data_IF_328514608254
#
_entry.id   IF_328514608254
#
_cell.length_a   1.000
_cell.length_b   1.000
_cell.length_c   1.000
_cell.angle_alpha   90.00
_cell.angle_beta   90.00
_cell.angle_gamma   90.00
#
_symmetry.space_group_name_H-M   'P 1'
#
loop_
_entity.id
_entity.type
_entity.pdbx_description
1 polymer ?
#
# COMPACT_ATOMS: atom_id res chain seq x y z
N UNK A 1 -35.49 -51.96 -55.61
CA UNK A 1 -34.63 -53.02 -54.16
C UNK A 1 -34.05 -52.17 -53.87
N UNK A 2 -34.19 -50.95 -52.58
CA UNK A 2 -33.05 -50.11 -52.24
C UNK A 2 -32.47 -50.45 -50.70
N UNK A 3 -31.78 -50.65 -50.23
CA UNK A 3 -31.09 -50.95 -49.22
C UNK A 3 -30.91 -49.86 -48.35
N UNK A 4 -31.32 -49.60 -47.27
CA UNK A 4 -30.98 -48.68 -46.14
C UNK A 4 -29.66 -48.87 -45.49
N UNK A 5 -28.64 -48.72 -45.25
CA UNK A 5 -27.84 -49.18 -44.22
C UNK A 5 -27.97 -47.66 -43.40
N UNK A 6 -28.10 -48.21 -42.23
CA UNK A 6 -28.26 -47.25 -40.57
C UNK A 6 -27.12 -47.72 -39.91
N UNK A 7 -26.35 -46.22 -40.08
CA UNK A 7 -25.59 -45.84 -39.45
C UNK A 7 -25.50 -45.67 -38.00
N UNK A 8 -25.10 -46.57 -36.89
CA UNK A 8 -25.19 -46.30 -35.46
C UNK A 8 -23.81 -45.53 -35.02
N UNK A 9 -23.78 -44.60 -34.23
CA UNK A 9 -22.75 -43.68 -33.75
C UNK A 9 -22.62 -44.29 -32.61
N UNK A 10 -21.19 -44.60 -32.30
CA UNK A 10 -21.40 -44.94 -30.83
C UNK A 10 -21.07 -43.66 -30.02
N UNK A 11 -22.00 -43.28 -29.04
CA UNK A 11 -22.24 -42.22 -28.18
C UNK A 11 -21.19 -42.52 -27.50
N UNK A 12 -20.01 -41.43 -27.36
CA UNK A 12 -19.23 -41.45 -25.87
C UNK A 12 -19.59 -41.08 -24.88
N UNK A 13 -19.23 -41.16 -23.70
CA UNK A 13 -19.66 -40.54 -22.50
C UNK A 13 -18.25 -40.46 -22.03
N UNK A 14 -18.62 -38.98 -21.95
CA UNK A 14 -17.18 -38.40 -21.24
C UNK A 14 -17.61 -38.48 -20.01
N UNK A 15 -16.41 -38.84 -19.28
CA UNK A 15 -16.56 -38.98 -18.10
C UNK A 15 -16.33 -37.36 -17.43
N UNK A 16 -18.22 -37.37 -16.31
CA UNK A 16 -18.66 -35.90 -15.89
C UNK A 16 -17.08 -35.76 -14.70
N UNK A 17 -16.15 -35.03 -14.85
CA UNK A 17 -15.07 -34.77 -13.99
C UNK A 17 -16.30 -33.96 -13.17
N UNK A 18 -16.53 -34.58 -11.66
CA UNK A 18 -17.50 -34.05 -10.50
C UNK A 18 -15.98 -33.49 -9.93
N UNK A 19 -16.49 -31.91 -9.72
CA UNK A 19 -15.68 -31.25 -9.01
C UNK A 19 -16.27 -31.35 -7.61
N UNK A 20 -15.61 -32.73 -6.83
CA UNK A 20 -15.36 -32.47 -5.42
C UNK A 20 -15.51 -31.24 -4.57
N UNK A 21 -16.57 -30.29 -4.30
CA UNK A 21 -16.40 -29.52 -3.32
C UNK A 21 -16.50 -30.36 -2.07
N UNK A 22 -15.43 -30.17 -1.13
CA UNK A 22 -15.38 -30.65 -0.07
C UNK A 22 -15.49 -29.46 0.51
N UNK A 23 -16.55 -29.34 1.44
CA UNK A 23 -17.04 -28.80 2.17
C UNK A 23 -16.02 -28.75 3.21
N UNK A 24 -15.88 -27.59 3.78
CA UNK A 24 -14.52 -27.39 4.88
C UNK A 24 -15.38 -27.61 6.15
N UNK A 25 -16.36 -28.51 6.82
CA UNK A 25 -16.94 -28.63 8.37
C UNK A 25 -14.98 -28.35 8.70
N UNK A 26 -15.11 -27.66 9.93
CA UNK A 26 -14.50 -27.22 11.09
C UNK A 26 -13.65 -28.30 11.81
N UNK A 27 -12.95 -28.70 11.48
CA UNK A 27 -11.93 -29.80 12.17
C UNK A 27 -10.75 -28.77 13.11
N UNK A 28 -10.93 -29.22 14.54
CA UNK A 28 -10.07 -28.19 15.17
C UNK A 28 -8.84 -29.57 15.20
N UNK A 29 -7.88 -29.57 14.69
CA UNK A 29 -6.65 -29.76 14.70
C UNK A 29 -5.67 -29.53 13.46
N UNK A 30 -4.34 -28.97 13.62
CA UNK A 30 -3.67 -28.83 12.40
C UNK A 30 -3.96 -29.91 10.79
N UNK A 31 -4.82 -30.09 10.40
CA UNK A 31 -4.46 -31.12 8.82
C UNK A 31 -3.89 -30.56 7.97
N UNK A 32 -2.92 -30.73 7.49
CA UNK A 32 -2.37 -29.69 6.09
C UNK A 32 -2.82 -31.29 5.16
N UNK A 33 -3.60 -30.17 4.35
CA UNK A 33 -4.41 -30.41 3.11
C UNK A 33 -3.82 -30.80 2.23
N UNK A 34 -2.99 -31.79 1.77
CA UNK A 34 -2.66 -31.80 0.51
C UNK A 34 -2.91 -31.87 -0.60
N UNK A 35 -2.66 -30.85 -1.71
CA UNK A 35 -3.40 -30.86 -2.69
C UNK A 35 -2.31 -32.00 -4.32
N UNK A 36 -2.49 -33.02 -3.69
CA UNK A 36 -1.62 -33.66 -5.15
C UNK A 36 -2.27 -33.73 -6.35
N UNK A 37 -2.03 -33.43 -7.56
CA UNK A 37 -2.18 -33.23 -8.54
C UNK A 37 -2.84 -31.56 -9.02
N UNK A 38 -2.53 -31.27 -8.52
CA UNK A 38 -2.94 -29.56 -8.46
C UNK A 38 -1.38 -28.67 -9.11
N UNK A 39 -1.67 -27.85 -9.41
CA UNK A 39 -0.02 -26.66 -9.78
C UNK A 39 -0.36 -25.84 -9.03
N UNK A 40 -0.64 -26.03 -7.72
CA UNK A 40 -0.53 -25.59 -6.17
C UNK A 40 0.85 -25.57 -6.03
N UNK A 41 1.77 -25.24 -5.70
CA UNK A 41 3.16 -25.48 -4.88
C UNK A 41 3.13 -25.07 -3.75
N UNK A 42 2.02 -24.87 -2.80
CA UNK A 42 1.63 -24.94 -1.15
C UNK A 42 0.98 -25.22 -1.20
N UNK A 43 0.98 -25.72 0.52
CA UNK A 43 0.27 -26.42 1.62
C UNK A 43 -0.97 -25.10 2.29
N UNK A 44 -2.05 -25.74 2.30
CA UNK A 44 -3.23 -25.10 3.30
C UNK A 44 -2.99 -25.91 4.42
N UNK A 45 -3.58 -24.56 5.61
CA UNK A 45 -3.96 -25.17 6.52
C UNK A 45 -5.51 -24.31 7.47
N UNK A 46 -5.83 -25.08 8.29
CA UNK A 46 -7.16 -23.93 8.62
C UNK A 46 -6.94 -22.94 9.41
N UNK A 47 -7.83 -21.74 9.21
CA UNK A 47 -7.67 -20.70 9.61
C UNK A 47 -7.70 -20.76 11.02
N UNK A 48 -6.50 -20.26 11.57
CA UNK A 48 -6.63 -19.92 13.60
C UNK A 48 -6.84 -18.41 13.70
N UNK A 49 -7.88 -18.24 14.83
CA UNK A 49 -8.63 -16.84 15.17
C UNK A 49 -7.63 -16.28 15.96
N UNK A 50 -7.12 -15.15 15.68
CA UNK A 50 -6.26 -14.58 16.20
C UNK A 50 -7.00 -13.23 17.54
N UNK A 51 -6.40 -13.60 18.54
CA UNK A 51 -7.13 -12.83 20.17
C UNK A 51 -6.69 -11.01 19.70
N UNK A 52 -7.60 -9.87 20.26
CA UNK A 52 -7.16 -8.77 20.30
C UNK A 52 -8.80 -8.11 19.95
N UNK A 53 -8.37 -6.26 19.75
CA UNK A 53 -9.66 -5.60 20.40
C UNK A 53 -10.85 -5.98 19.12
N UNK A 54 -11.99 -5.78 19.93
CA UNK A 54 -13.10 -6.20 18.49
C UNK A 54 -13.65 -4.16 17.96
N UNK A 55 -12.89 -3.39 18.80
CA UNK A 55 -13.14 -1.81 18.94
C UNK A 55 -11.99 -1.38 18.21
N UNK A 56 -12.07 -0.29 17.77
CA UNK A 56 -11.21 0.70 17.59
C UNK A 56 -11.70 2.31 17.35
N UNK A 57 -10.80 3.19 17.79
CA UNK A 57 -11.48 4.45 18.26
C UNK A 57 -10.67 5.24 17.36
N UNK A 58 -11.30 6.21 16.89
CA UNK A 58 -10.83 6.80 15.36
C UNK A 58 -11.43 8.83 16.36
N UNK A 59 -10.46 9.05 15.74
CA UNK A 59 -10.07 10.46 16.03
C UNK A 59 -9.67 11.17 14.64
N UNK A 60 -9.15 12.68 15.73
CA UNK A 60 -7.75 13.45 14.58
C UNK A 60 -9.83 14.59 13.33
N UNK A 61 -8.73 14.72 12.51
CA UNK A 61 -9.46 15.72 11.45
C UNK A 61 -10.95 15.21 10.94
N UNK A 62 -11.72 14.72 11.76
CA UNK A 62 -13.29 13.98 11.62
C UNK A 62 -14.03 14.99 12.30
N UNK A 63 -15.13 14.73 11.69
CA UNK A 63 -16.22 15.27 12.32
C UNK A 63 -16.76 15.32 13.56
N UNK A 64 -16.58 13.90 13.70
CA UNK A 64 -16.90 13.78 15.16
C UNK A 64 -16.09 12.49 15.46
N UNK A 65 -15.21 12.20 16.88
CA UNK A 65 -14.59 11.03 17.15
C UNK A 65 -15.55 9.83 17.42
N UNK A 66 -15.24 8.38 16.79
CA UNK A 66 -16.25 7.53 17.17
C UNK A 66 -15.43 6.61 17.23
N UNK A 67 -15.63 5.31 17.89
CA UNK A 67 -15.88 3.71 18.59
C UNK A 67 -16.60 3.66 17.24
N UNK A 68 -15.52 2.25 16.65
CA UNK A 68 -15.81 1.36 15.26
C UNK A 68 -15.62 -0.26 15.86
N UNK A 69 -17.00 -0.89 15.39
CA UNK A 69 -16.94 -2.05 15.85
C UNK A 69 -16.22 -2.97 14.80
N UNK A 70 -15.23 -3.84 14.71
CA UNK A 70 -15.19 -4.84 14.00
C UNK A 70 -15.73 -5.51 12.83
N UNK A 71 -16.68 -6.00 13.94
CA UNK A 71 -17.17 -7.00 13.01
C UNK A 71 -18.14 -6.68 11.91
N UNK A 72 -18.70 -5.01 11.97
CA UNK A 72 -19.31 -4.62 10.97
C UNK A 72 -18.85 -4.57 9.65
N UNK A 73 -17.72 -4.66 9.04
CA UNK A 73 -17.03 -5.12 8.22
C UNK A 73 -16.15 -5.89 7.83
N UNK A 74 -16.73 -6.13 6.25
CA UNK A 74 -16.57 -7.60 5.55
C UNK A 74 -15.16 -7.62 5.65
N UNK A 75 -14.47 -9.12 5.72
CA UNK A 75 -13.21 -9.80 5.75
C UNK A 75 -12.99 -9.49 4.42
N UNK A 76 -11.43 -9.10 4.96
CA UNK A 76 -10.64 -9.53 3.32
C UNK A 76 -9.43 -10.55 3.52
N UNK A 77 -9.47 -10.93 2.27
CA UNK A 77 -8.32 -12.02 2.16
C UNK A 77 -7.04 -11.45 1.53
N UNK A 78 -6.04 -11.21 2.08
CA UNK A 78 -4.32 -11.09 1.89
C UNK A 78 -3.29 -12.07 2.09
N UNK A 79 -2.56 -12.00 1.33
CA UNK A 79 -1.45 -13.21 0.82
C UNK A 79 -0.15 -12.19 1.46
N UNK A 80 0.67 -12.23 2.03
CA UNK A 80 1.85 -11.10 2.63
C UNK A 80 3.08 -12.83 3.08
N UNK A 81 4.12 -12.05 2.60
CA UNK A 81 5.45 -12.79 2.99
C UNK A 81 6.28 -11.32 4.06
N UNK A 82 6.01 -12.00 4.92
CA UNK A 82 6.76 -11.10 6.20
C UNK A 82 8.12 -11.75 6.20
N UNK A 83 9.06 -10.46 6.59
CA UNK A 83 10.44 -10.28 6.77
C UNK A 83 10.76 -8.76 7.49
N UNK A 84 11.97 -9.37 9.05
CA UNK A 84 12.38 -8.22 9.74
C UNK A 84 13.31 -7.72 9.40
N UNK A 85 13.95 -6.88 9.97
CA UNK A 85 15.23 -6.41 9.99
C UNK A 85 15.93 -7.34 11.32
N UNK A 86 17.23 -8.28 11.78
CA UNK A 86 17.95 -8.77 12.42
C UNK A 86 18.12 -7.50 13.52
N UNK A 87 18.30 -8.02 14.85
CA UNK A 87 18.54 -6.68 15.63
C UNK A 87 20.10 -6.90 15.65
N UNK A 88 21.05 -7.54 15.29
CA UNK A 88 22.46 -7.16 14.88
C UNK A 88 23.09 -6.90 13.65
N UNK A 89 22.68 -6.42 12.92
CA UNK A 89 22.79 -5.81 11.57
C UNK A 89 21.93 -5.60 10.46
N UNK A 90 22.50 -5.31 8.94
CA UNK A 90 21.56 -5.14 8.42
C UNK A 90 21.45 -6.38 7.12
N UNK A 91 21.29 -7.54 8.46
CA UNK A 91 20.50 -8.91 7.67
C UNK A 91 19.44 -8.63 7.98
N UNK A 92 18.54 -9.07 6.77
CA UNK A 92 16.89 -9.41 7.03
C UNK A 92 16.39 -10.65 7.13
N UNK A 93 15.65 -11.14 8.28
CA UNK A 93 15.37 -12.96 8.83
C UNK A 93 13.65 -12.77 8.17
N UNK A 94 13.32 -13.69 7.26
CA UNK A 94 12.00 -13.97 7.03
C UNK A 94 11.63 -14.31 7.98
N UNK A 95 10.27 -14.15 8.48
CA UNK A 95 9.65 -14.29 9.58
C UNK A 95 8.20 -15.55 8.61
N UNK A 96 7.79 -15.67 7.38
CA UNK A 96 7.04 -16.58 7.51
C UNK A 96 6.05 -15.35 6.18
N UNK A 97 5.28 -16.74 5.78
CA UNK A 97 4.13 -16.48 4.33
C UNK A 97 2.99 -16.85 4.54
N UNK A 98 1.95 -15.91 5.17
CA UNK A 98 0.64 -16.00 5.30
C UNK A 98 -0.30 -15.62 4.61
N UNK A 99 -1.38 -16.41 4.73
CA UNK A 99 -2.73 -15.66 4.16
C UNK A 99 -3.83 -15.02 5.44
N UNK A 100 -3.99 -13.69 5.66
CA UNK A 100 -4.57 -13.74 6.69
C UNK A 100 -5.97 -12.95 6.12
N UNK A 101 -7.20 -13.23 6.98
CA UNK A 101 -8.40 -12.81 6.88
C UNK A 101 -8.53 -11.53 7.71
N UNK A 102 -8.84 -10.14 7.22
CA UNK A 102 -8.84 -8.99 8.46
C UNK A 102 -9.90 -8.00 7.52
N UNK A 103 -9.93 -7.07 8.62
CA UNK A 103 -10.68 -6.04 7.91
C UNK A 103 -9.52 -4.58 7.49
N UNK A 104 -10.08 -4.36 6.26
CA UNK A 104 -9.60 -3.48 5.08
C UNK A 104 -9.35 -2.27 5.47
N UNK A 105 -8.52 -1.26 5.61
CA UNK A 105 -8.68 0.45 6.49
C UNK A 105 -9.37 0.72 5.41
N UNK A 106 -9.31 0.56 4.11
CA UNK A 106 -10.65 1.02 3.52
C UNK A 106 -11.93 1.00 3.88
N UNK A 107 -12.40 -0.19 3.96
CA UNK A 107 -13.96 -0.46 4.84
C UNK A 107 -14.25 0.33 5.76
N UNK A 108 -13.10 0.39 7.11
CA UNK A 108 -13.00 0.87 8.32
C UNK A 108 -13.16 2.45 7.70
N UNK A 109 -12.67 3.19 6.77
CA UNK A 109 -12.54 4.27 7.19
C UNK A 109 -13.57 5.15 6.25
N UNK A 110 -14.12 4.33 4.89
CA UNK A 110 -15.05 4.51 3.96
C UNK A 110 -16.28 5.37 4.16
N UNK A 111 -16.92 5.09 5.32
CA UNK A 111 -18.10 5.73 6.06
C UNK A 111 -17.39 7.07 6.95
N UNK A 112 -16.45 7.23 6.82
CA UNK A 112 -15.98 8.38 8.07
C UNK A 112 -15.76 9.89 7.04
N UNK A 113 -16.94 10.53 8.38
CA UNK A 113 -16.74 12.43 7.43
C UNK A 113 -15.08 12.99 7.69
N UNK A 114 -14.65 12.93 7.12
CA UNK A 114 -13.53 13.89 7.24
C UNK A 114 -13.51 15.76 7.65
N UNK A 115 -13.22 16.26 8.69
CA UNK A 115 -13.25 17.70 8.78
C UNK A 115 -11.49 18.08 8.64
N UNK A 116 -11.28 18.16 7.35
CA UNK A 116 -9.57 18.53 7.30
C UNK A 116 -9.46 20.07 7.45
N UNK A 117 -8.53 20.23 8.74
CA UNK A 117 -8.20 21.15 9.17
C UNK A 117 -7.60 22.55 7.77
N UNK A 118 -6.96 21.17 6.96
CA UNK A 118 -6.37 22.37 5.40
C UNK A 118 -6.97 22.40 4.73
N UNK A 119 -8.54 22.38 4.33
CA UNK A 119 -9.45 22.39 3.87
C UNK A 119 -9.39 23.79 2.87
N UNK A 120 -9.01 24.91 3.69
CA UNK A 120 -9.25 26.20 2.92
C UNK A 120 -7.84 26.68 1.50
N UNK A 121 -6.86 25.39 2.23
CA UNK A 121 -5.65 25.58 1.48
C UNK A 121 -5.64 25.03 0.37
N UNK A 122 -6.12 23.86 0.28
CA UNK A 122 -6.58 22.24 -0.56
C UNK A 122 -7.40 21.43 -0.11
N UNK A 123 -8.34 21.76 -0.77
CA UNK A 123 -9.58 20.93 -0.78
C UNK A 123 -9.34 19.05 -1.24
N UNK A 124 -9.08 18.64 -1.56
CA UNK A 124 -8.70 16.75 -1.77
C UNK A 124 -8.15 16.56 -0.85
N UNK A 125 -8.24 15.50 -0.69
CA UNK A 125 -7.79 14.78 0.73
C UNK A 125 -6.62 14.22 0.41
N UNK A 126 -6.17 14.28 -0.60
CA UNK A 126 -4.38 13.53 -0.87
C UNK A 126 -3.47 14.19 0.03
N UNK A 127 -3.34 15.23 0.86
CA UNK A 127 -2.70 15.72 1.75
C UNK A 127 -2.86 14.97 2.97
N UNK A 128 -3.57 14.26 3.24
CA UNK A 128 -3.97 13.20 4.34
C UNK A 128 -3.74 12.14 5.00
N UNK A 129 -2.97 12.07 6.29
CA UNK A 129 -2.18 10.62 6.55
C UNK A 129 -3.23 9.97 7.56
N UNK A 130 -2.86 9.09 7.91
CA UNK A 130 -3.51 7.93 9.07
C UNK A 130 -2.19 8.05 9.93
N UNK A 131 -2.06 7.77 11.39
CA UNK A 131 -1.67 7.43 12.51
C UNK A 131 -2.73 6.37 12.41
N UNK A 132 -1.98 5.08 12.70
CA UNK A 132 -2.29 3.51 13.59
C UNK A 132 -1.69 3.35 14.72
N UNK A 133 -2.15 3.41 15.72
CA UNK A 133 -1.40 3.24 17.53
C UNK A 133 -1.94 1.85 18.09
N UNK A 134 -1.34 1.87 18.94
CA UNK A 134 -1.33 0.32 19.98
C UNK A 134 -1.60 0.59 21.21
N UNK A 135 -1.71 0.23 22.78
CA UNK A 135 -1.75 0.79 23.57
C UNK A 135 0.01 0.21 24.29
N UNK A 136 0.37 -0.19 24.13
CA UNK A 136 1.98 -0.03 23.73
C UNK A 136 2.71 0.84 23.55
N UNK A 137 2.17 2.08 22.54
CA UNK A 137 2.74 3.10 21.99
C UNK A 137 3.37 2.75 20.60
N UNK A 138 3.29 1.74 20.15
CA UNK A 138 3.79 1.26 18.90
C UNK A 138 2.44 2.04 17.88
N UNK A 139 3.49 2.60 17.09
CA UNK A 139 2.74 3.44 15.91
C UNK A 139 3.14 3.15 14.19
N UNK A 140 2.00 3.07 13.41
CA UNK A 140 2.56 3.29 12.12
C UNK A 140 1.86 3.97 11.30
N UNK A 141 2.84 4.56 10.43
CA UNK A 141 1.33 5.96 9.50
C UNK A 141 1.55 5.39 8.03
N UNK A 142 0.21 5.97 7.81
CA UNK A 142 -0.14 5.61 5.95
C UNK A 142 -0.67 6.53 5.13
N UNK A 143 -0.36 7.00 4.29
CA UNK A 143 -1.27 8.38 3.43
C UNK A 143 -2.47 7.89 3.17
N UNK A 144 -3.49 8.89 3.25
CA UNK A 144 -4.64 8.51 2.75
C UNK A 144 -4.59 7.84 1.47
N UNK A 145 -3.59 8.22 0.46
CA UNK A 145 -3.78 8.09 -1.17
C UNK A 145 -3.20 6.72 -1.29
N UNK A 146 -2.40 6.02 -0.13
CA UNK A 146 -1.84 4.55 -0.27
C UNK A 146 -3.08 3.90 0.11
N UNK A 147 -4.22 4.03 1.16
CA UNK A 147 -5.47 3.58 1.66
C UNK A 147 -6.64 3.44 0.50
N UNK A 148 -6.94 4.52 -0.41
CA UNK A 148 -7.76 5.03 -1.18
C UNK A 148 -7.73 5.14 -2.43
N UNK A 149 -6.15 5.50 -2.60
CA UNK A 149 -6.41 6.11 -4.52
C UNK A 149 -5.34 4.59 -5.09
N UNK A 150 -4.75 3.80 -4.01
CA UNK A 150 -4.21 2.35 -4.37
C UNK A 150 -4.59 1.60 -5.41
N UNK A 151 -4.29 1.43 -6.28
CA UNK A 151 -4.55 -0.01 -6.93
C UNK A 151 -5.13 -0.66 -6.26
N UNK A 152 -4.48 -1.50 -5.19
CA UNK A 152 -4.67 -2.55 -4.26
C UNK A 152 -5.57 -1.69 -2.48
N UNK A 153 -6.61 -0.90 -2.95
CA UNK A 153 -7.16 -0.48 -1.75
C UNK A 153 -7.47 -1.48 -0.62
N UNK A 154 -7.55 -2.70 -0.84
CA UNK A 154 -7.30 -3.85 0.51
C UNK A 154 -6.57 -4.47 0.79
N UNK A 155 -5.37 -3.33 0.36
CA UNK A 155 -4.26 -4.50 0.67
C UNK A 155 -3.60 -3.95 2.77
N UNK A 156 -4.14 -3.32 2.99
CA UNK A 156 -4.03 -2.83 4.41
C UNK A 156 -4.73 -3.20 5.10
N UNK A 157 -4.96 -4.83 5.96
CA UNK A 157 -5.82 -5.13 7.23
C UNK A 157 -5.53 -5.24 8.56
N UNK A 158 -6.48 -4.92 9.54
CA UNK A 158 -5.86 -5.41 10.71
C UNK A 158 -6.69 -7.14 10.54
N UNK A 159 -5.40 -7.90 10.58
CA UNK A 159 -5.79 -9.40 10.73
C UNK A 159 -6.57 -9.80 11.63
N UNK A 160 -7.95 -10.96 11.50
CA UNK A 160 -8.73 -11.52 12.13
C UNK A 160 -8.12 -12.90 12.50
N UNK A 161 -7.90 -13.25 11.16
CA UNK A 161 -7.58 -14.91 10.84
C UNK A 161 -6.40 -15.35 10.04
N UNK A 162 -5.67 -16.04 10.60
CA UNK A 162 -4.27 -16.59 9.70
C UNK A 162 -3.82 -18.54 9.83
N UNK A 163 -3.68 -18.06 8.37
CA UNK A 163 -2.98 -19.32 8.08
C UNK A 163 -1.42 -19.40 7.56
N UNK A 164 -0.80 -20.51 7.28
CA UNK A 164 0.45 -20.52 6.73
C UNK A 164 -0.19 -20.67 5.36
N UNK A 165 1.13 -20.47 4.18
CA UNK A 165 1.31 -20.68 3.07
C UNK A 165 2.80 -21.83 3.53
N UNK A 166 2.22 -22.72 3.05
CA UNK A 166 3.67 -23.49 3.01
C UNK A 166 4.26 -23.89 1.87
N UNK A 167 5.52 -23.91 1.25
CA UNK A 167 6.01 -24.35 0.17
C UNK A 167 6.20 -25.82 -0.02
N UNK A 168 4.83 -26.59 -1.08
CA UNK A 168 4.76 -27.99 -1.46
C UNK A 168 6.12 -28.82 -1.36
N UNK A 169 7.08 -28.26 -1.56
CA UNK A 169 8.38 -28.61 -1.91
C UNK A 169 9.47 -28.70 -0.55
N UNK A 170 9.38 -27.74 0.20
CA UNK A 170 10.21 -27.54 1.28
C UNK A 170 9.22 -28.14 2.28
N UNK A 171 8.33 -27.97 2.77
CA UNK A 171 7.32 -28.14 4.00
C UNK A 171 7.89 -27.08 5.30
N UNK A 172 8.43 -26.38 4.77
CA UNK A 172 9.27 -25.33 5.57
C UNK A 172 7.65 -24.72 6.87
N UNK A 173 8.14 -24.61 7.57
CA UNK A 173 6.76 -24.08 8.72
C UNK A 173 7.11 -22.60 9.48
N UNK A 174 6.69 -21.75 10.09
CA UNK A 174 7.08 -20.55 10.48
C UNK A 174 5.57 -20.57 11.54
N UNK A 175 6.32 -19.73 12.57
CA UNK A 175 5.07 -19.57 13.28
C UNK A 175 4.04 -18.67 13.34
N UNK A 176 2.85 -19.09 13.55
CA UNK A 176 1.49 -18.50 13.68
C UNK A 176 1.91 -17.19 14.66
N UNK A 177 1.44 -15.95 14.53
CA UNK A 177 0.90 -14.42 15.39
C UNK A 177 -0.19 -15.26 15.81
N UNK A 178 -0.47 -14.92 17.36
CA UNK A 178 -1.11 -15.23 18.43
C UNK A 178 -2.24 -14.48 18.87
N UNK A 179 -2.16 -12.91 18.51
CA UNK A 179 -2.95 -11.61 18.47
C UNK A 179 -2.74 -11.03 16.73
N UNK A 180 -4.13 -10.53 16.80
CA UNK A 180 -4.39 -9.09 15.83
C UNK A 180 -3.34 -8.23 15.56
N UNK A 181 -3.16 -7.98 14.58
CA UNK A 181 -2.52 -7.19 13.98
C UNK A 181 -2.25 -7.10 12.54
N UNK A 182 -1.59 -5.51 12.05
CA UNK A 182 -2.03 -4.52 11.85
C UNK A 182 -0.92 -4.98 10.06
N UNK A 183 -1.71 -5.33 8.69
CA UNK A 183 -0.68 -5.86 7.73
C UNK A 183 -0.65 -4.68 6.80
N UNK A 184 0.23 -4.77 6.02
CA UNK A 184 0.66 -3.81 4.90
C UNK A 184 0.98 -4.78 3.91
N UNK A 185 0.05 -5.07 2.62
CA UNK A 185 0.61 -6.11 1.59
C UNK A 185 1.73 -5.85 0.54
N UNK A 186 2.14 -4.26 0.89
CA UNK A 186 2.75 -3.77 -0.08
C UNK A 186 4.08 -3.89 0.25
N UNK A 187 4.62 -3.73 1.56
CA UNK A 187 5.84 -3.14 2.54
C UNK A 187 6.54 -4.48 2.21
N UNK A 188 7.86 -4.05 1.77
CA UNK A 188 8.64 -5.49 1.52
C UNK A 188 9.12 -5.84 3.06
N UNK A 189 9.80 -5.18 4.14
CA UNK A 189 9.64 -4.96 5.51
C UNK A 189 8.66 -4.68 6.33
N UNK A 190 8.52 -5.66 6.94
CA UNK A 190 6.90 -5.32 7.59
C UNK A 190 7.06 -4.64 8.69
N UNK A 191 7.96 -3.63 9.04
CA UNK A 191 8.02 -2.48 9.97
C UNK A 191 6.71 -2.00 10.41
N UNK A 192 5.56 -1.81 9.90
CA UNK A 192 3.91 -1.32 9.80
C UNK A 192 3.15 -2.43 10.40
N UNK A 193 3.67 -3.56 10.82
CA UNK A 193 3.15 -4.64 10.98
C UNK A 193 3.06 -4.59 12.47
N UNK A 194 1.93 -3.67 13.43
CA UNK A 194 2.23 -3.43 14.75
C UNK A 194 1.17 -4.67 15.10
N UNK A 195 1.18 -4.51 16.30
CA UNK A 195 0.17 -5.30 17.29
C UNK A 195 -0.67 -5.31 17.90
N UNK A 196 -2.29 -6.08 17.88
CA UNK A 196 -3.28 -5.16 18.38
C UNK A 196 -3.82 -3.83 18.40
N UNK A 197 -4.07 -3.23 17.15
CA UNK A 197 -3.89 -1.62 17.05
C UNK A 197 -5.28 -1.09 17.36
N UNK A 198 -5.54 -0.21 18.33
CA UNK A 198 -6.67 -0.29 18.69
C UNK A 198 -7.45 1.47 18.72
N UNK A 199 -6.46 2.15 18.05
CA UNK A 199 -6.72 3.70 18.06
C UNK A 199 -6.47 3.93 16.16
N UNK A 200 -6.83 4.56 15.51
CA UNK A 200 -6.82 5.47 14.43
C UNK A 200 -6.94 7.21 14.42
N UNK A 201 -5.94 7.90 14.22
CA UNK A 201 -6.00 9.09 14.20
C UNK A 201 -5.55 9.61 13.15
N UNK A 202 -6.62 10.41 11.98
CA UNK A 202 -6.31 11.46 11.22
C UNK A 202 -5.77 12.59 11.16
N UNK A 203 -4.74 12.82 10.06
CA UNK A 203 -4.52 14.08 9.80
C UNK A 203 -4.09 14.66 8.52
N UNK A 204 -3.73 15.95 8.34
CA UNK A 204 -3.10 16.60 7.03
C UNK A 204 -1.95 16.90 7.71
N UNK A 205 -1.23 17.27 6.08
CA UNK A 205 0.17 17.94 6.33
C UNK A 205 -0.18 19.15 6.62
N UNK A 206 0.59 19.79 7.40
CA UNK A 206 0.93 21.25 8.14
C UNK A 206 2.02 22.09 7.44
N UNK A 207 1.63 23.19 6.84
CA UNK A 207 2.86 24.14 6.40
C UNK A 207 2.05 25.06 5.87
N UNK A 208 3.15 26.13 5.25
CA UNK A 208 2.45 27.08 4.60
C UNK A 208 2.75 27.44 3.34
N UNK A 209 1.60 26.51 2.75
CA UNK A 209 1.46 26.38 1.69
C UNK A 209 0.44 27.18 0.45
N UNK A 210 1.04 27.99 -0.05
CA UNK A 210 -0.33 29.14 -0.81
C UNK A 210 -0.03 28.16 -2.11
N UNK A 211 -1.63 27.54 -2.27
CA UNK A 211 -2.25 27.39 -3.67
C UNK A 211 -2.45 28.14 -4.88
N UNK A 212 -1.81 28.13 -5.43
CA UNK A 212 -1.44 29.30 -6.36
C UNK A 212 -2.00 28.59 -7.97
N UNK A 213 -3.22 28.31 -8.87
CA UNK A 213 -3.07 27.31 -9.70
C UNK A 213 -2.86 28.25 -11.08
N UNK A 214 -2.65 29.26 -11.06
CA UNK A 214 -2.26 30.12 -12.14
C UNK A 214 -1.26 29.63 -13.13
N UNK A 215 -1.77 29.60 -14.71
CA UNK A 215 -0.87 28.61 -15.36
C UNK A 215 0.50 28.95 -15.42
N UNK A 216 0.80 30.71 -15.60
CA UNK A 216 2.08 31.11 -15.66
C UNK A 216 3.31 30.75 -13.96
N UNK A 217 2.46 30.15 -12.67
CA UNK A 217 3.01 29.83 -11.85
C UNK A 217 4.13 28.46 -12.08
N UNK A 218 3.42 27.42 -13.10
CA UNK A 218 4.13 26.30 -13.67
C UNK A 218 5.08 26.54 -14.62
N UNK A 219 4.50 27.82 -15.51
CA UNK A 219 5.82 28.51 -16.56
C UNK A 219 7.03 28.64 -16.60
N UNK A 220 6.59 29.59 -15.30
CA UNK A 220 8.14 29.94 -14.46
C UNK A 220 8.23 29.41 -13.39
N UNK A 221 8.23 27.41 -13.42
CA UNK A 221 9.13 26.76 -12.24
C UNK A 221 10.81 27.01 -12.43
N UNK A 222 11.24 27.52 -11.57
CA UNK A 222 12.79 27.60 -11.37
C UNK A 222 13.24 26.25 -11.61
N UNK A 223 12.67 25.11 -11.49
CA UNK A 223 13.73 23.95 -11.87
C UNK A 223 14.36 23.54 -10.88
N UNK A 224 13.96 24.06 -9.26
CA UNK A 224 14.71 23.49 -8.46
C UNK A 224 13.46 22.33 -7.31
N UNK A 225 14.52 21.16 -6.94
CA UNK A 225 13.50 20.48 -5.79
C UNK A 225 14.46 20.11 -4.65
N UNK A 226 13.88 20.70 -3.62
CA UNK A 226 14.72 21.02 -2.21
C UNK A 226 14.11 19.47 -1.66
N UNK A 227 15.31 18.82 -1.12
CA UNK A 227 14.70 17.66 -0.37
C UNK A 227 15.11 18.07 0.97
N UNK A 228 14.32 17.81 1.76
CA UNK A 228 14.25 18.60 3.63
C UNK A 228 13.95 17.06 4.44
N UNK A 229 15.02 17.25 5.49
CA UNK A 229 15.00 15.74 6.50
C UNK A 229 14.05 16.81 7.57
N UNK A 230 13.48 17.63 7.14
CA UNK A 230 13.10 17.91 8.74
C UNK A 230 12.16 19.94 8.27
N UNK A 231 11.26 20.58 8.84
CA UNK A 231 11.00 21.65 8.85
C UNK A 231 12.04 22.65 8.71
N UNK A 232 13.27 22.38 8.92
CA UNK A 232 14.41 23.57 9.46
C UNK A 232 15.38 22.80 8.14
N UNK A 233 15.49 22.12 7.76
CA UNK A 233 17.07 21.27 7.52
C UNK A 233 16.45 21.16 6.32
N UNK A 234 17.21 22.20 4.92
CA UNK A 234 17.04 21.74 3.31
C UNK A 234 18.65 20.76 3.12
N UNK A 235 18.43 19.44 3.31
CA UNK A 235 19.38 18.59 3.05
C UNK A 235 20.07 18.60 1.51
N UNK A 236 19.22 18.52 0.94
CA UNK A 236 19.55 18.94 -0.44
C UNK A 236 18.39 20.06 -1.68
N UNK A 237 19.31 20.29 -2.62
CA UNK A 237 18.82 21.10 -4.03
C UNK A 237 19.04 20.58 -5.15
N UNK A 238 18.10 19.58 -5.78
CA UNK A 238 18.09 19.02 -7.07
C UNK A 238 17.69 20.44 -8.40
N UNK A 239 18.99 20.36 -9.00
CA UNK A 239 18.68 20.80 -10.60
C UNK A 239 18.70 19.71 -11.49
N UNK A 240 19.35 18.71 -11.56
CA UNK A 240 19.09 18.01 -12.62
C UNK A 240 19.22 16.29 -11.75
N UNK A 241 18.50 15.55 -12.60
CA UNK A 241 18.11 14.00 -12.00
C UNK A 241 19.37 13.59 -11.80
N UNK A 242 19.81 12.45 -10.86
CA UNK A 242 21.22 11.97 -11.21
C UNK A 242 21.52 10.87 -12.44
N UNK A 243 22.59 10.87 -12.83
CA UNK A 243 23.04 10.37 -14.27
C UNK A 243 23.31 8.81 -13.99
N UNK A 244 23.61 8.46 -12.87
CA UNK A 244 23.53 7.06 -12.82
C UNK A 244 22.67 6.13 -12.37
N UNK A 245 21.67 6.74 -12.20
CA UNK A 245 20.32 5.99 -12.13
C UNK A 245 19.45 5.60 -13.40
N UNK A 246 18.99 4.39 -13.25
CA UNK A 246 18.42 4.02 -14.77
C UNK A 246 16.73 4.65 -14.29
N UNK A 247 16.97 4.83 -15.58
CA UNK A 247 15.32 5.23 -16.24
C UNK A 247 14.56 4.22 -16.43
N UNK A 248 13.25 4.04 -15.75
CA UNK A 248 11.91 3.04 -15.39
C UNK A 248 11.05 3.37 -16.47
N UNK A 249 9.94 3.10 -17.63
CA UNK A 249 8.99 3.28 -18.09
C UNK A 249 7.69 2.03 -17.84
N UNK A 250 6.75 2.95 -17.33
CA UNK A 250 5.48 2.15 -17.32
C UNK A 250 4.55 2.01 -17.92
N UNK A 251 4.12 1.40 -18.71
CA UNK A 251 2.83 1.77 -19.65
C UNK A 251 1.14 1.68 -19.02
N UNK A 252 0.73 2.81 -19.17
CA UNK A 252 -0.35 2.84 -18.22
C UNK A 252 -1.70 3.00 -19.05
N UNK A 253 -3.09 2.52 -18.22
CA UNK A 253 -3.98 2.26 -19.26
C UNK A 253 -4.70 3.67 -18.28
N UNK A 254 -4.49 5.13 -18.87
CA UNK A 254 -4.47 6.10 -18.56
C UNK A 254 -5.99 7.17 -18.52
N UNK A 255 -6.02 7.46 -17.17
CA UNK A 255 -7.54 7.84 -17.16
C UNK A 255 -7.43 9.12 -16.46
N UNK A 256 -7.55 10.29 -16.93
CA UNK A 256 -7.65 11.95 -16.15
C UNK A 256 -9.19 11.93 -15.53
N UNK A 257 -9.09 12.03 -14.39
CA UNK A 257 -10.22 12.55 -13.67
C UNK A 257 -10.54 14.05 -13.79
N UNK A 258 -10.35 14.64 -15.13
CA UNK A 258 -11.06 15.82 -15.79
C UNK A 258 -11.17 15.70 -17.31
N UNK A 259 -10.27 14.86 -17.59
CA UNK A 259 -10.23 14.66 -18.88
C UNK A 259 -10.46 13.36 -19.57
N UNK A 260 -11.01 12.42 -18.54
CA UNK A 260 -11.36 11.09 -19.25
C UNK A 260 -10.16 10.14 -19.72
N UNK A 261 -10.83 9.09 -20.34
CA UNK A 261 -9.76 8.05 -21.06
C UNK A 261 -9.10 8.08 -22.26
N UNK A 262 -7.75 8.38 -21.96
CA UNK A 262 -6.45 9.06 -22.84
C UNK A 262 -5.85 7.97 -23.96
N UNK A 263 -6.24 6.45 -23.56
CA UNK A 263 -5.68 5.54 -24.32
C UNK A 263 -4.06 4.90 -23.63
N UNK A 264 -3.34 4.51 -24.17
CA UNK A 264 -2.07 3.68 -23.30
C UNK A 264 -1.35 4.87 -23.32
N UNK A 265 -0.80 5.05 -21.76
CA UNK A 265 0.21 6.18 -22.20
C UNK A 265 1.88 5.48 -21.47
N UNK A 266 2.70 6.23 -21.88
CA UNK A 266 4.39 5.67 -21.38
C UNK A 266 4.39 6.60 -20.36
N UNK A 267 4.78 6.43 -18.74
CA UNK A 267 5.79 7.31 -18.06
C UNK A 267 6.53 6.71 -17.93
N UNK A 268 7.71 7.83 -17.58
CA UNK A 268 9.10 7.30 -17.81
C UNK A 268 9.91 7.87 -16.68
N UNK A 269 10.96 8.02 -16.04
CA UNK A 269 11.60 8.53 -14.75
C UNK A 269 12.43 7.85 -14.32
N UNK A 270 12.84 8.52 -13.10
CA UNK A 270 13.71 7.41 -12.05
C UNK A 270 12.69 7.53 -11.14
N UNK A 271 13.32 5.91 -10.62
CA UNK A 271 12.72 5.54 -9.20
C UNK A 271 12.98 6.62 -8.30
N UNK A 272 12.00 7.47 -7.57
CA UNK A 272 12.00 8.24 -6.98
C UNK A 272 12.51 7.88 -5.33
N UNK A 273 12.05 6.78 -4.78
CA UNK A 273 13.07 5.97 -3.89
C UNK A 273 14.67 5.79 -3.95
N UNK A 274 15.09 5.70 -5.34
CA UNK A 274 16.54 5.48 -5.21
C UNK A 274 17.48 7.06 -5.55
N UNK A 275 16.14 8.05 -5.95
CA UNK A 275 16.56 9.41 -5.72
C UNK A 275 17.06 9.81 -4.54
N UNK A 276 15.94 9.60 -3.86
CA UNK A 276 16.02 10.21 -2.38
C UNK A 276 16.50 9.16 -1.09
N UNK A 277 16.99 8.12 -1.44
CA UNK A 277 17.80 7.30 -0.83
C UNK A 277 19.19 7.68 0.11
N UNK A 278 20.00 8.38 -0.33
CA UNK A 278 20.81 9.48 0.48
C UNK A 278 20.21 10.29 1.93
N UNK A 279 18.88 10.38 1.72
CA UNK A 279 18.64 11.63 2.82
C UNK A 279 17.65 10.07 3.31
N UNK A 280 16.50 9.79 2.87
CA UNK A 280 15.22 8.49 3.50
C UNK A 280 16.12 6.80 3.19
N UNK A 281 17.03 6.40 3.79
CA UNK A 281 17.66 4.82 3.78
C UNK A 281 16.37 4.17 4.20
N UNK A 282 16.27 3.11 3.44
CA UNK A 282 15.26 1.97 3.71
C UNK A 282 15.67 1.16 5.51
N UNK A 283 16.65 1.06 5.31
CA UNK A 283 17.28 0.86 6.86
C UNK A 283 17.22 1.52 7.65
N UNK A 284 16.41 2.89 8.10
CA UNK A 284 16.25 3.68 8.89
C UNK A 284 14.42 3.46 9.54
N UNK A 285 14.65 2.13 10.22
CA UNK A 285 12.93 1.52 10.35
C UNK A 285 12.30 2.68 11.50
N UNK A 286 12.61 3.39 11.79
CA UNK A 286 11.78 4.47 12.63
C UNK A 286 10.69 5.51 11.51
N UNK A 287 12.27 5.71 10.81
CA UNK A 287 11.56 6.83 9.87
C UNK A 287 10.63 5.57 8.76
N UNK A 288 10.85 4.96 8.36
CA UNK A 288 9.93 3.86 7.98
C UNK A 288 8.99 3.45 7.91
N UNK A 289 8.89 3.48 9.11
CA UNK A 289 7.48 3.14 10.05
C UNK A 289 6.51 3.96 10.28
N UNK A 290 7.26 5.13 10.82
CA UNK A 290 6.11 6.69 11.39
C UNK A 290 6.56 7.31 10.75
N UNK A 291 7.38 7.95 9.06
CA UNK A 291 7.80 8.87 8.72
C UNK A 291 6.84 9.36 7.64
N UNK A 292 6.29 10.68 7.61
CA UNK A 292 5.27 11.04 6.28
C UNK A 292 6.23 12.48 5.87
N UNK A 293 6.17 12.55 4.50
CA UNK A 293 6.63 12.80 3.36
C UNK A 293 5.60 13.94 2.54
N UNK A 294 5.85 15.42 3.04
CA UNK A 294 4.71 16.24 1.96
C UNK A 294 6.15 16.20 0.68
N UNK A 295 5.10 16.20 -0.21
CA UNK A 295 5.38 15.90 -1.61
C UNK A 295 4.81 17.32 -2.13
N UNK A 296 5.41 18.36 -2.70
CA UNK A 296 4.70 19.57 -3.66
C UNK A 296 5.59 20.64 -4.42
N UNK A 297 4.56 20.95 -5.47
CA UNK A 297 4.66 21.47 -6.39
C UNK A 297 5.03 23.25 -6.43
N UNK A 298 5.52 24.30 -7.04
CA UNK A 298 5.75 25.54 -7.01
C UNK A 298 4.74 25.91 -7.14
N UNK A 299 3.19 25.55 -7.33
CA UNK A 299 1.72 26.30 -7.33
C UNK A 299 1.15 25.63 -5.75
N UNK A 300 1.88 25.36 -5.18
CA UNK A 300 1.35 24.69 -3.59
C UNK A 300 1.04 23.68 -3.91
N UNK A 301 0.34 23.04 -4.61
CA UNK A 301 -0.54 21.44 -4.87
C UNK A 301 0.33 20.40 -4.30
N UNK A 302 -0.48 19.40 -3.29
CA UNK A 302 0.49 18.70 -2.26
C UNK A 302 0.30 17.73 -1.86
N UNK A 303 1.02 16.75 -1.98
CA UNK A 303 0.21 15.45 -1.23
C UNK A 303 0.85 14.61 -0.47
N UNK A 304 0.06 13.74 0.56
CA UNK A 304 1.05 13.16 1.89
C UNK A 304 1.67 11.67 1.02
N UNK A 305 2.69 10.86 1.45
CA UNK A 305 3.36 10.23 0.78
C UNK A 305 4.00 9.72 2.04
N UNK A 306 3.64 8.26 2.67
CA UNK A 306 4.47 7.79 3.65
C UNK A 306 6.11 6.99 3.67
N UNK A 307 6.69 7.09 4.11
CA UNK A 307 8.16 7.09 3.81
C UNK A 307 8.32 5.93 3.20
N UNK A 308 7.48 4.43 3.93
CA UNK A 308 7.45 3.24 3.54
C UNK A 308 6.68 3.07 1.76
N UNK A 309 5.68 3.72 1.97
CA UNK A 309 5.05 3.86 0.66
C UNK A 309 6.28 4.04 -1.02
N UNK A 310 6.99 4.75 -0.38
CA UNK A 310 7.90 5.04 -1.50
C UNK A 310 9.56 3.92 -1.02
N UNK A 311 10.04 3.84 0.10
CA UNK A 311 11.63 3.42 0.20
C UNK A 311 11.32 1.86 0.23
N UNK A 312 10.07 1.31 1.16
CA UNK A 312 10.05 -0.11 1.62
C UNK A 312 8.51 -0.82 0.57
N UNK A 313 8.60 -0.84 -0.54
CA UNK A 313 7.92 -1.59 -1.68
C UNK A 313 8.22 -2.73 -1.74
N UNK A 314 7.44 -3.71 -2.76
CA UNK A 314 8.05 -5.23 -3.06
C UNK A 314 6.51 -4.95 -4.35
N UNK A 315 5.58 -4.59 -4.42
CA UNK A 315 4.97 -4.56 -5.39
C UNK A 315 5.33 -4.11 -7.12
N UNK A 316 6.94 -3.51 -7.37
CA UNK A 316 7.26 -2.83 -8.36
C UNK A 316 6.47 -2.22 -9.02
N UNK A 317 5.77 -1.45 -8.61
CA UNK A 317 4.67 -0.03 -8.90
C UNK A 317 5.53 1.46 -8.00
N UNK A 318 6.74 1.47 -8.61
CA UNK A 318 7.37 2.83 -7.81
C UNK A 318 6.91 3.91 -8.25
N UNK A 319 7.13 5.02 -7.86
CA UNK A 319 6.75 6.52 -7.91
C UNK A 319 8.21 7.00 -8.51
N UNK A 320 7.68 7.45 -10.05
CA UNK A 320 8.53 7.93 -10.76
C UNK A 320 8.88 9.16 -10.72
N UNK A 321 10.29 9.99 -10.29
CA UNK A 321 10.22 11.21 -10.79
C UNK A 321 10.92 11.62 -11.84
N UNK A 322 10.58 12.65 -12.50
CA UNK A 322 10.74 12.79 -14.20
C UNK A 322 11.20 14.29 -14.41
N UNK A 323 12.31 15.13 -14.82
CA UNK A 323 12.91 15.82 -15.54
C UNK A 323 12.38 16.22 -17.06
N UNK A 324 11.70 17.10 -16.86
CA UNK A 324 11.26 17.56 -18.46
C UNK A 324 11.78 18.95 -18.55
N UNK A 325 12.60 19.39 -19.26
CA UNK A 325 13.45 20.87 -19.62
C UNK A 325 13.96 20.93 -17.77
N UNK A 326 13.63 22.14 -17.11
CA UNK A 326 13.98 22.54 -16.05
C UNK A 326 13.11 22.14 -14.66
N UNK A 327 11.92 21.63 -15.27
CA UNK A 327 10.73 21.28 -14.24
C UNK A 327 10.93 19.87 -13.70
N UNK A 328 10.71 20.02 -12.61
CA UNK A 328 10.37 18.14 -12.07
C UNK A 328 8.99 18.21 -12.17
N UNK A 329 8.79 16.64 -11.62
CA UNK A 329 7.49 15.65 -11.67
C UNK A 329 7.36 14.71 -11.58
N UNK A 330 6.37 14.17 -10.53
CA UNK A 330 6.02 12.76 -9.71
C UNK A 330 5.15 12.13 -10.98
N UNK A 331 5.35 11.22 -10.87
CA UNK A 331 4.34 9.92 -11.48
C UNK A 331 3.94 8.75 -10.48
N UNK A 332 2.70 8.13 -10.02
CA UNK A 332 2.24 7.43 -8.95
C UNK A 332 1.55 6.31 -9.67
N UNK A 333 2.26 5.57 -10.06
CA UNK A 333 1.99 4.27 -10.80
C UNK A 333 1.74 3.50 -10.04
N UNK A 334 1.74 3.31 -8.83
CA UNK A 334 0.80 2.38 -7.97
C UNK A 334 -0.70 2.96 -7.26
N UNK A 335 -1.30 4.05 -7.83
CA UNK A 335 -2.52 4.63 -7.86
C UNK A 335 -2.92 4.23 -8.52
N UNK A 336 -4.36 4.11 -8.62
CA UNK A 336 -5.42 3.81 -9.75
C UNK A 336 -5.62 4.29 -10.99
N UNK A 337 -5.72 5.85 -10.32
CA UNK A 337 -5.66 7.78 -11.12
C UNK A 337 -4.30 8.36 -10.31
N UNK A 338 -4.23 8.94 -11.82
CA UNK A 338 -2.87 9.96 -11.29
C UNK A 338 -3.28 11.16 -10.36
N UNK A 339 -4.05 11.17 -9.43
CA UNK A 339 -4.50 11.97 -8.70
C UNK A 339 -2.93 12.83 -7.45
N UNK A 340 -2.48 12.08 -7.50
CA UNK A 340 -1.49 12.44 -6.56
C UNK A 340 -0.07 12.49 -7.32
N UNK A 341 -0.14 12.79 -9.22
CA UNK A 341 0.73 12.98 -9.11
C UNK A 341 1.25 14.49 -9.45
N UNK A 342 2.26 15.14 -9.43
CA UNK A 342 2.22 16.34 -9.15
C UNK A 342 3.20 17.00 -10.26
N UNK A 343 3.46 17.53 -10.87
CA UNK A 343 4.30 19.10 -11.87
C UNK A 343 4.63 20.17 -11.27
N UNK A 344 5.74 20.39 -11.46
CA UNK A 344 6.66 21.51 -10.92
C UNK A 344 6.79 21.33 -9.46
N UNK A 345 7.01 20.15 -9.80
CA UNK A 345 8.11 19.79 -8.15
C UNK A 345 8.76 20.45 -7.46
N UNK A 346 8.33 21.06 -6.79
CA UNK A 346 9.31 21.81 -5.98
C UNK A 346 10.04 21.36 -4.10
N UNK A 347 9.37 20.29 -3.94
CA UNK A 347 9.60 19.91 -2.17
C UNK A 347 9.57 18.90 -2.06
N UNK A 348 10.21 18.36 -1.49
CA UNK A 348 10.23 16.60 -0.47
C UNK A 348 10.49 17.16 0.11
N UNK A 349 9.57 17.29 1.68
CA UNK A 349 9.87 17.10 2.88
C UNK A 349 9.34 16.06 3.75
N UNK A 350 9.95 15.87 4.53
CA UNK A 350 10.06 15.06 5.92
C UNK A 350 8.64 15.72 6.93
N UNK A 351 7.93 14.95 7.68
CA UNK A 351 7.22 15.51 8.87
C UNK A 351 7.16 14.24 9.29
N UNK A 352 7.78 14.27 10.68
CA UNK A 352 7.79 14.04 11.59
C UNK A 352 6.60 13.92 12.29
N UNK A 353 5.90 13.10 12.84
CA UNK A 353 4.74 12.70 13.61
C UNK A 353 5.48 12.29 15.05
N UNK A 354 5.03 13.57 15.73
CA UNK A 354 5.11 14.03 17.34
C UNK A 354 5.55 12.78 18.00
N UNK A 355 6.03 12.35 19.10
CA UNK A 355 6.43 11.27 19.59
C UNK A 355 5.21 10.38 20.46
#
# INVERSE_FOLDING_TARGET
>A
MKRFWLFILPLLALPASSCISVGLDAVSGSTLIWNSGSNNYFNREAYTTLSGPKKLWIDGEVEQPTEVKLSKFPLRTVTVKEATYCKEGDSIAFLGAYRYEGYALCDILSGLKVDKASKEDLWPPIDLYIEIRNQAGDKAVFSWGEIFYSANMYGIVIAKRVTRVIPGKTGELWDLPTEMKLISTTDQISVRNIPSPTHISVHSLRGNYVVNRAPEVLENDPGRLAVQTSFKDTAAVLTELPKDLPVVTYPVLFYGNSTGYKGIREFSGQMLSRVIAPWFPSNDYHTVQTGMLSIAGVDGFRAAFSVSEIVNRNDHKEILLRQDGVSFSIYTACDAFADRSIKGLSEIRLIQTEP
#
